data_IF_402205909319
#
_entry.id   IF_402205909319
#
_cell.length_a   1.000
_cell.length_b   1.000
_cell.length_c   1.000
_cell.angle_alpha   90.00
_cell.angle_beta   90.00
_cell.angle_gamma   90.00
#
_symmetry.space_group_name_H-M   'P 1'
#
loop_
_entity.id
_entity.type
_entity.pdbx_description
1 polymer ?
#
# COMPACT_ATOMS: atom_id res chain seq x y z
N UNK A 1 -5.41 -2.99 15.90
CA UNK A 1 -5.60 -4.25 15.51
C UNK A 1 -6.40 -4.34 13.80
N UNK A 2 -5.61 -5.20 13.24
CA UNK A 2 -5.19 -5.83 12.07
C UNK A 2 -7.08 -6.47 11.78
N UNK A 3 -7.67 -5.78 10.72
CA UNK A 3 -8.83 -6.40 10.07
C UNK A 3 -8.35 -6.87 8.74
N UNK A 4 -8.12 -7.80 8.31
CA UNK A 4 -7.31 -8.56 7.23
C UNK A 4 -8.63 -9.53 6.84
N UNK A 5 -9.62 -8.64 6.32
CA UNK A 5 -10.71 -9.86 5.28
C UNK A 5 -10.27 -10.98 4.40
N UNK A 6 -10.42 -12.20 4.42
CA UNK A 6 -10.07 -12.65 3.04
C UNK A 6 -11.67 -12.85 2.24
N UNK A 7 -11.59 -12.60 1.43
CA UNK A 7 -12.39 -12.71 0.36
C UNK A 7 -13.00 -14.11 0.33
N UNK A 8 -13.92 -14.84 0.60
CA UNK A 8 -14.28 -16.16 0.27
C UNK A 8 -13.85 -17.07 -0.84
N UNK A 9 -13.17 -16.77 -1.77
CA UNK A 9 -12.78 -17.26 -3.17
C UNK A 9 -11.18 -17.36 -2.90
N UNK A 10 -11.04 -18.51 -2.36
CA UNK A 10 -9.46 -19.04 -2.44
C UNK A 10 -8.46 -18.43 -3.15
N UNK A 11 -8.51 -16.90 -2.89
CA UNK A 11 -7.00 -15.97 -3.31
C UNK A 11 -6.70 -16.01 -1.92
N UNK A 12 -5.90 -16.44 -1.54
CA UNK A 12 -4.20 -16.08 -0.72
C UNK A 12 -4.40 -15.34 -1.14
N UNK A 13 -3.94 -13.81 -0.44
CA UNK A 13 -2.98 -12.54 -0.63
C UNK A 13 -2.08 -12.71 -0.96
N UNK A 14 -1.29 -12.81 -2.18
CA UNK A 14 0.33 -13.54 -2.30
C UNK A 14 0.72 -12.75 -1.35
N UNK A 15 1.62 -13.30 -0.60
CA UNK A 15 2.76 -12.29 0.71
C UNK A 15 3.71 -12.87 0.07
N UNK A 16 3.96 -13.17 -1.72
CA UNK A 16 5.42 -13.31 -1.87
C UNK A 16 6.01 -12.02 -1.38
N UNK A 17 5.94 -10.53 -1.23
CA UNK A 17 7.19 -9.43 -0.70
C UNK A 17 7.36 -9.76 0.94
N UNK A 18 6.18 -10.12 1.54
CA UNK A 18 6.60 -10.66 2.83
C UNK A 18 7.19 -12.02 3.60
N UNK A 19 6.86 -12.95 2.59
CA UNK A 19 7.08 -14.05 2.96
C UNK A 19 8.55 -14.51 2.88
N UNK A 20 9.55 -13.65 0.94
CA UNK A 20 10.34 -13.47 1.13
C UNK A 20 11.03 -15.12 0.56
N UNK A 21 9.92 -15.46 -0.09
CA UNK A 21 10.00 -16.33 -1.33
C UNK A 21 10.51 -16.12 -2.76
N UNK A 22 10.60 -14.42 -2.75
CA UNK A 22 10.79 -14.30 -3.92
C UNK A 22 9.51 -13.96 -5.24
N UNK A 23 10.05 -13.71 -6.13
CA UNK A 23 8.70 -13.01 -7.27
C UNK A 23 7.45 -14.19 -7.47
N UNK A 24 8.41 -15.28 -7.31
CA UNK A 24 7.18 -16.54 -7.76
C UNK A 24 7.27 -17.92 -6.89
N UNK A 25 6.85 -18.40 -5.62
CA UNK A 25 7.04 -19.54 -5.05
C UNK A 25 6.44 -20.54 -5.89
N UNK A 26 6.00 -20.56 -6.94
CA UNK A 26 5.26 -21.82 -7.50
C UNK A 26 5.56 -22.19 -8.90
N UNK A 27 6.00 -21.26 -10.08
CA UNK A 27 6.57 -21.56 -11.32
C UNK A 27 7.86 -21.84 -11.79
N UNK A 28 8.73 -21.36 -10.89
CA UNK A 28 10.42 -20.69 -11.57
C UNK A 28 11.52 -21.71 -10.62
N UNK A 29 10.80 -22.45 -9.61
CA UNK A 29 12.01 -23.39 -8.97
C UNK A 29 13.38 -23.73 -9.93
N UNK A 30 12.99 -24.65 -10.79
CA UNK A 30 13.76 -25.19 -11.84
C UNK A 30 14.28 -24.44 -12.54
N UNK A 31 14.11 -23.33 -13.00
CA UNK A 31 14.72 -22.26 -13.84
C UNK A 31 15.62 -21.25 -13.20
N UNK A 32 14.88 -20.61 -12.22
CA UNK A 32 15.84 -20.03 -11.38
C UNK A 32 16.98 -20.27 -10.45
N UNK A 33 17.56 -21.68 -10.27
CA UNK A 33 18.95 -21.82 -10.14
C UNK A 33 19.66 -20.73 -10.58
N UNK A 34 19.92 -19.98 -12.04
CA UNK A 34 20.34 -19.39 -12.48
C UNK A 34 19.61 -17.95 -11.97
N UNK A 35 18.27 -17.53 -11.46
CA UNK A 35 18.14 -16.28 -11.34
C UNK A 35 17.98 -16.01 -9.79
N UNK A 36 19.17 -16.31 -9.07
CA UNK A 36 19.00 -16.54 -7.47
C UNK A 36 19.28 -14.87 -7.08
N UNK A 37 19.98 -14.07 -7.87
CA UNK A 37 20.33 -12.87 -8.12
C UNK A 37 18.99 -11.82 -7.98
N UNK A 38 18.10 -12.10 -8.80
CA UNK A 38 16.83 -11.45 -8.54
C UNK A 38 16.05 -11.62 -8.05
N UNK A 39 15.81 -12.71 -7.45
CA UNK A 39 15.39 -13.34 -6.29
C UNK A 39 15.55 -12.76 -4.60
N UNK A 40 17.11 -12.51 -4.72
CA UNK A 40 17.44 -12.47 -3.60
C UNK A 40 17.40 -10.52 -3.57
N UNK A 41 17.36 -10.04 -4.72
CA UNK A 41 17.27 -8.24 -4.73
C UNK A 41 15.88 -7.76 -3.98
N UNK A 42 14.53 -9.06 -4.19
CA UNK A 42 13.76 -8.52 -4.44
C UNK A 42 12.77 -9.35 -3.17
N UNK A 43 13.74 -9.72 -2.33
CA UNK A 43 13.75 -10.93 -1.20
C UNK A 43 13.35 -10.24 -0.15
N UNK A 44 12.35 -10.12 1.01
CA UNK A 44 12.04 -9.26 2.30
C UNK A 44 13.50 -9.56 3.12
N UNK A 45 13.48 -8.51 3.77
CA UNK A 45 14.96 -8.61 4.99
C UNK A 45 14.26 -9.48 5.91
N UNK A 46 15.15 -10.59 7.06
CA UNK A 46 14.88 -11.41 7.96
C UNK A 46 13.44 -10.71 8.81
N UNK A 47 13.92 -9.28 9.39
CA UNK A 47 13.30 -9.08 10.31
C UNK A 47 11.39 -8.84 9.79
N UNK A 48 11.39 -8.60 8.36
CA UNK A 48 10.34 -8.81 7.66
C UNK A 48 9.34 -9.65 7.75
N UNK A 49 10.43 -10.71 7.32
CA UNK A 49 10.40 -12.19 7.14
C UNK A 49 9.29 -13.07 8.93
N UNK A 50 10.25 -12.41 9.51
CA UNK A 50 9.91 -12.83 11.19
C UNK A 50 8.96 -12.22 11.33
N UNK A 51 8.49 -10.58 11.40
CA UNK A 51 6.99 -10.39 11.23
C UNK A 51 5.85 -11.16 10.92
N UNK A 52 6.25 -11.54 9.68
CA UNK A 52 5.22 -11.54 8.65
C UNK A 52 4.97 -13.16 9.49
N UNK A 53 5.88 -13.71 10.08
CA UNK A 53 5.58 -15.51 10.25
C UNK A 53 4.39 -15.00 11.93
N UNK A 54 5.16 -13.98 12.25
CA UNK A 54 4.38 -13.27 13.71
C UNK A 54 3.20 -13.41 13.45
N UNK A 55 2.80 -12.37 12.15
CA UNK A 55 1.27 -12.07 11.74
C UNK A 55 0.30 -13.48 11.66
N UNK A 56 1.18 -14.64 10.94
CA UNK A 56 0.50 -15.66 10.39
C UNK A 56 -0.03 -16.27 11.59
N UNK A 57 0.47 -16.20 12.74
CA UNK A 57 0.16 -16.94 13.92
C UNK A 57 -0.94 -15.98 14.77
N UNK A 58 -0.93 -14.96 14.50
CA UNK A 58 -1.94 -14.16 15.22
C UNK A 58 -3.62 -14.40 15.07
N UNK A 59 -4.40 -14.47 16.02
CA UNK A 59 -5.40 -14.96 16.02
C UNK A 59 -6.33 -13.84 14.76
N UNK A 60 -5.97 -12.85 14.87
CA UNK A 60 -6.72 -12.18 13.86
C UNK A 60 -6.58 -11.83 12.12
N UNK A 61 -5.38 -12.56 11.66
CA UNK A 61 -4.62 -12.97 10.48
C UNK A 61 -5.47 -14.19 10.33
N UNK A 62 -5.84 -15.30 11.26
CA UNK A 62 -5.92 -16.75 10.80
C UNK A 62 -7.64 -16.35 10.89
N UNK A 63 -8.34 -15.51 11.99
CA UNK A 63 -9.69 -15.42 11.72
C UNK A 63 -10.32 -14.28 11.37
N UNK A 64 -9.87 -13.87 10.22
CA UNK A 64 -10.42 -12.09 9.47
C UNK A 64 -12.06 -12.29 9.73
N UNK A 65 -12.14 -10.87 9.59
CA UNK A 65 -13.54 -10.66 9.35
C UNK A 65 -14.06 -10.16 8.52
N UNK A 66 -14.93 -10.58 7.57
CA UNK A 66 -15.42 -9.95 6.74
C UNK A 66 -15.87 -9.10 6.54
N UNK A 67 -15.30 -7.96 5.20
CA UNK A 67 -15.53 -6.77 4.80
C UNK A 67 -17.21 -5.99 5.25
N UNK A 68 -18.18 -6.51 5.19
CA UNK A 68 -19.09 -6.46 5.45
C UNK A 68 -19.60 -6.17 6.84
N UNK A 69 -18.55 -7.18 7.69
CA UNK A 69 -18.56 -7.32 9.35
C UNK A 69 -18.13 -6.74 10.13
N UNK A 70 -17.21 -5.49 9.39
CA UNK A 70 -16.74 -4.39 10.10
C UNK A 70 -17.14 -3.31 10.78
N UNK A 71 -17.31 -2.93 11.73
CA UNK A 71 -17.46 -1.91 12.67
C UNK A 71 -16.68 -0.94 12.63
N UNK A 72 -16.65 -0.02 11.86
CA UNK A 72 -15.37 1.29 12.03
C UNK A 72 -16.06 2.07 13.20
N UNK A 73 -16.92 2.13 13.30
CA UNK A 73 -17.48 3.13 15.05
C UNK A 73 -16.23 1.98 16.41
N UNK A 74 -16.36 0.88 16.16
CA UNK A 74 -15.33 0.52 17.23
C UNK A 74 -13.83 0.20 16.97
N UNK A 75 -13.16 0.70 15.69
CA UNK A 75 -12.16 0.89 15.44
C UNK A 75 -11.16 2.08 15.48
N UNK A 76 -10.18 2.23 16.42
CA UNK A 76 -9.31 3.58 16.28
C UNK A 76 -8.94 4.30 15.02
N UNK A 77 -8.36 3.07 14.33
CA UNK A 77 -7.68 3.82 13.28
C UNK A 77 -7.59 2.46 12.03
N UNK A 78 -7.32 2.88 10.74
CA UNK A 78 -7.25 1.76 9.55
C UNK A 78 -6.65 1.74 8.64
N UNK A 79 -5.44 0.72 8.53
CA UNK A 79 -4.40 0.44 7.79
C UNK A 79 -4.53 0.16 6.51
N UNK A 80 -4.42 0.44 5.22
CA UNK A 80 -5.21 0.22 3.97
C UNK A 80 -3.46 -0.33 3.47
N UNK A 81 -3.65 -1.85 3.44
CA UNK A 81 -2.13 -2.23 2.51
C UNK A 81 -2.17 -1.95 1.06
N UNK A 82 -1.19 -2.49 0.00
CA UNK A 82 -1.03 -2.63 -0.75
C UNK A 82 -1.09 -3.99 -1.18
N UNK A 83 -0.64 -4.43 -2.70
CA UNK A 83 -0.66 -5.30 -3.41
C UNK A 83 0.00 -5.08 -5.25
N UNK A 84 -0.55 -6.11 -5.83
CA UNK A 84 0.08 -6.15 -7.36
C UNK A 84 -1.47 -7.26 -7.60
N UNK A 85 -1.61 -7.33 -9.07
CA UNK A 85 -2.53 -7.91 -9.40
C UNK A 85 -2.71 -9.35 -8.78
N UNK A 86 -2.22 -9.80 -7.34
CA UNK A 86 -2.84 -10.41 -6.80
C UNK A 86 -4.71 -10.92 -6.93
N UNK A 87 -4.45 -12.23 -6.44
CA UNK A 87 -5.91 -12.50 -6.37
C UNK A 87 -6.26 -11.98 -5.42
N UNK A 88 -7.84 -11.38 -5.55
CA UNK A 88 -8.34 -10.14 -4.01
C UNK A 88 -8.11 -8.84 -4.52
N UNK A 89 -7.33 -8.39 -5.33
CA UNK A 89 -7.29 -6.95 -5.33
C UNK A 89 -7.66 -6.33 -6.04
N UNK A 90 -8.38 -6.50 -7.16
CA UNK A 90 -9.39 -6.04 -7.50
C UNK A 90 -10.87 -5.83 -6.69
N UNK A 91 -11.31 -6.94 -6.39
CA UNK A 91 -11.93 -6.87 -5.38
C UNK A 91 -12.29 -6.02 -4.27
N UNK A 92 -10.59 -5.94 -3.62
CA UNK A 92 -10.19 -5.42 -2.73
C UNK A 92 -10.35 -3.51 -2.90
N UNK A 93 -9.63 -3.34 -3.87
CA UNK A 93 -10.32 -2.01 -4.95
C UNK A 93 -11.09 -1.61 -5.46
N UNK A 94 -11.92 -2.68 -5.19
CA UNK A 94 -13.38 -2.03 -6.42
C UNK A 94 -14.68 -2.60 -4.89
N UNK A 95 -14.55 -2.62 -3.75
CA UNK A 95 -15.26 -2.76 -2.86
C UNK A 95 -15.87 -1.93 -2.07
N UNK A 96 -17.20 -1.57 -2.39
CA UNK A 96 -18.20 -0.87 -1.88
C UNK A 96 -17.95 -0.36 -0.30
N UNK A 97 -17.89 -2.04 0.00
CA UNK A 97 -18.46 -2.04 1.71
C UNK A 97 -16.62 -1.18 2.08
N UNK A 98 -15.77 -1.41 1.20
CA UNK A 98 -14.36 -0.97 2.12
C UNK A 98 -14.23 0.44 1.60
N UNK A 99 -14.76 1.00 0.71
CA UNK A 99 -15.13 2.88 0.42
C UNK A 99 -15.86 3.17 1.57
N UNK A 100 -17.13 2.54 2.12
CA UNK A 100 -17.54 2.89 2.69
C UNK A 100 -16.97 3.14 4.12
N UNK A 101 -16.08 2.32 4.55
CA UNK A 101 -15.33 1.97 5.61
C UNK A 101 -14.23 2.86 5.51
N UNK A 102 -13.74 3.13 4.27
CA UNK A 102 -12.77 4.64 4.07
C UNK A 102 -13.45 5.80 4.48
N UNK A 103 -14.67 6.35 3.97
CA UNK A 103 -15.31 7.14 3.85
C UNK A 103 -15.64 7.65 5.58
N UNK A 104 -15.89 6.46 5.88
CA UNK A 104 -16.40 6.51 8.26
C UNK A 104 -14.74 6.78 8.66
N UNK A 105 -13.78 6.61 8.23
CA UNK A 105 -12.92 7.06 9.05
C UNK A 105 -12.41 8.37 8.70
N UNK A 106 -12.10 8.77 7.23
CA UNK A 106 -12.36 10.47 7.53
C UNK A 106 -12.95 11.36 7.63
N UNK A 107 -14.66 10.62 7.56
CA UNK A 107 -15.36 12.00 7.95
C UNK A 107 -15.51 12.30 9.88
N UNK A 108 -15.08 10.88 10.42
CA UNK A 108 -14.64 11.01 11.97
C UNK A 108 -13.27 11.16 12.23
N UNK A 109 -12.47 12.06 11.02
CA UNK A 109 -11.50 12.16 11.56
C UNK A 109 -10.35 11.76 12.74
N UNK A 110 -10.88 10.22 11.97
CA UNK A 110 -9.24 8.92 12.71
C UNK A 110 -8.49 8.72 11.59
N UNK A 111 -7.53 7.80 12.29
CA UNK A 111 -6.20 8.17 12.09
C UNK A 111 -6.22 7.04 10.83
N UNK A 112 -5.65 7.67 9.50
CA UNK A 112 -5.70 6.58 8.08
C UNK A 112 -4.64 6.46 7.55
N UNK A 113 -3.72 5.48 7.24
CA UNK A 113 -2.51 4.82 6.61
C UNK A 113 -2.88 4.17 5.59
N UNK A 114 -2.05 4.34 4.52
CA UNK A 114 -2.29 3.85 3.10
C UNK A 114 -1.23 3.76 2.30
N UNK A 115 -0.51 2.41 1.84
CA UNK A 115 0.26 2.12 1.31
C UNK A 115 0.41 1.54 -0.23
N UNK A 116 0.84 2.53 -1.33
CA UNK A 116 0.60 1.53 -2.96
C UNK A 116 -0.54 1.31 -3.39
N UNK A 117 -1.08 0.39 -3.49
CA UNK A 117 -2.26 0.02 -4.59
C UNK A 117 -3.10 0.35 -3.45
N UNK A 118 -3.36 0.36 -2.15
CA UNK A 118 -3.79 0.85 -0.66
C UNK A 118 -4.28 2.41 -0.65
N UNK A 119 -3.60 3.16 -1.22
CA UNK A 119 -3.86 4.97 -1.63
C UNK A 119 -4.68 4.85 -2.73
N UNK A 120 -4.86 3.45 -3.59
CA UNK A 120 -6.11 3.88 -4.81
C UNK A 120 -7.40 3.58 -4.12
N UNK A 121 -7.62 2.37 -3.39
CA UNK A 121 -8.62 2.41 -2.60
C UNK A 121 -9.76 3.91 -1.92
N UNK A 122 -8.56 4.64 -1.11
CA UNK A 122 -8.95 5.47 -0.67
C UNK A 122 -9.11 6.94 -1.66
N UNK A 123 -8.68 7.07 -3.05
CA UNK A 123 -8.68 7.77 -3.88
C UNK A 123 -10.12 7.14 -4.67
N UNK A 124 -10.50 6.02 -4.44
CA UNK A 124 -11.65 5.94 -4.96
C UNK A 124 -12.86 5.82 -4.06
N UNK A 125 -12.76 6.19 -2.85
CA UNK A 125 -13.91 6.61 -1.92
C UNK A 125 -14.06 7.85 -2.05
N UNK A 126 -15.24 8.02 -2.72
CA UNK A 126 -15.98 9.16 -3.23
C UNK A 126 -16.86 9.68 -1.93
N UNK A 127 -17.15 10.84 -1.70
CA UNK A 127 -18.35 11.59 -0.77
C UNK A 127 -19.59 11.78 -1.31
N UNK A 128 -20.37 10.80 -1.11
CA UNK A 128 -21.69 11.19 -1.87
C UNK A 128 -22.64 12.65 -1.78
N UNK A 129 -21.86 13.30 -0.84
CA UNK A 129 -22.34 14.67 -0.36
C UNK A 129 -21.65 15.36 -1.39
N UNK A 130 -20.35 15.33 -1.42
CA UNK A 130 -19.78 16.50 -2.37
C UNK A 130 -19.36 15.90 -3.80
N UNK A 131 -19.32 14.73 -4.00
CA UNK A 131 -18.93 13.55 -5.24
C UNK A 131 -17.40 13.91 -5.70
N UNK A 132 -17.18 14.07 -4.48
CA UNK A 132 -15.33 14.07 -4.63
C UNK A 132 -14.46 13.06 -3.88
N UNK A 133 -13.24 12.69 -3.89
CA UNK A 133 -12.19 11.75 -3.75
C UNK A 133 -12.36 12.23 -1.95
N UNK A 134 -12.44 11.25 -1.07
CA UNK A 134 -11.37 11.61 0.46
C UNK A 134 -10.31 11.97 0.61
N UNK A 135 -10.09 12.25 -0.75
CA UNK A 135 -8.39 12.82 -0.78
C UNK A 135 -8.25 14.03 -1.85
N UNK A 136 -9.43 14.54 -2.20
CA UNK A 136 -8.88 16.14 -2.67
C UNK A 136 -9.12 17.12 -1.51
N UNK A 137 -8.27 18.19 -2.19
CA UNK A 137 -7.40 19.03 -1.06
C UNK A 137 -6.82 18.35 -0.21
N UNK A 138 -6.14 17.28 -0.19
CA UNK A 138 -5.22 16.58 0.63
C UNK A 138 -3.66 16.55 -0.14
N UNK A 139 -2.77 16.30 0.29
CA UNK A 139 -1.35 16.02 0.04
C UNK A 139 -1.18 14.67 -0.24
N UNK A 140 -1.33 13.74 -0.66
CA UNK A 140 -0.52 12.49 -0.59
C UNK A 140 0.49 11.86 -1.67
N UNK A 141 1.23 10.82 -1.13
CA UNK A 141 1.66 9.73 -2.31
C UNK A 141 1.47 7.98 -2.78
N UNK A 142 2.01 7.79 -3.63
CA UNK A 142 1.54 6.06 -3.76
C UNK A 142 2.38 5.72 -4.46
N UNK A 143 1.97 4.45 -5.17
CA UNK A 143 3.34 3.54 -5.78
C UNK A 143 3.23 4.71 -7.30
N UNK A 144 4.41 5.08 -7.92
CA UNK A 144 4.89 5.91 -8.73
C UNK A 144 4.68 5.44 -10.29
N UNK A 145 4.41 6.02 -11.10
CA UNK A 145 4.54 5.46 -12.54
C UNK A 145 5.93 5.10 -13.17
N UNK A 146 6.84 5.53 -12.17
CA UNK A 146 8.48 5.29 -12.47
C UNK A 146 8.63 3.83 -11.86
N UNK A 147 7.70 3.82 -10.52
CA UNK A 147 8.54 2.00 -10.11
C UNK A 147 7.20 1.03 -10.19
N UNK A 148 6.32 1.76 -10.78
CA UNK A 148 5.38 0.46 -11.70
C UNK A 148 5.81 0.34 -12.41
N UNK A 149 6.57 0.67 -13.46
CA UNK A 149 6.83 0.97 -14.92
C UNK A 149 8.56 0.18 -14.60
N UNK A 150 9.17 0.44 -13.73
CA UNK A 150 10.08 -0.17 -13.40
C UNK A 150 10.06 -1.99 -13.23
N UNK A 151 9.01 -2.07 -12.49
CA UNK A 151 8.54 -3.39 -11.82
C UNK A 151 7.72 -4.12 -12.98
N UNK A 152 6.91 -3.76 -13.80
CA UNK A 152 6.51 -4.13 -14.90
C UNK A 152 7.66 -4.56 -15.79
N UNK A 153 8.52 -3.95 -16.46
CA UNK A 153 9.70 -3.99 -17.32
C UNK A 153 10.32 -6.08 -16.67
N UNK A 154 10.77 -5.58 -15.12
CA UNK A 154 11.20 -6.63 -14.62
C UNK A 154 10.66 -8.03 -14.53
N UNK A 155 9.22 -7.21 -14.30
CA UNK A 155 8.15 -8.40 -14.34
C UNK A 155 7.82 -9.62 -15.84
N UNK A 156 8.11 -8.58 -16.47
CA UNK A 156 8.15 -9.18 -18.37
C UNK A 156 9.15 -10.08 -18.42
N UNK A 157 10.55 -10.19 -17.69
CA UNK A 157 11.45 -10.28 -18.00
C UNK A 157 11.44 -12.05 -17.13
N UNK A 158 11.11 -11.49 -15.84
CA UNK A 158 11.08 -13.01 -14.94
C UNK A 158 9.94 -13.36 -14.45
N UNK A 159 8.88 -13.14 -15.23
CA UNK A 159 7.50 -13.85 -14.81
C UNK A 159 6.60 -13.64 -16.70
N UNK A 160 7.28 -14.28 -17.61
CA UNK A 160 7.21 -14.24 -18.89
C UNK A 160 5.67 -15.02 -19.31
N UNK A 161 5.34 -15.51 -18.36
CA UNK A 161 4.05 -16.16 -18.41
C UNK A 161 2.84 -15.45 -17.51
N UNK A 162 2.90 -14.12 -16.88
CA UNK A 162 2.10 -13.41 -16.87
C UNK A 162 2.99 -11.95 -16.44
N UNK A 163 2.64 -11.42 -18.19
CA UNK A 163 3.89 -10.05 -18.15
C UNK A 163 2.99 -9.21 -17.93
N UNK A 164 1.94 -8.93 -16.93
CA UNK A 164 1.47 -7.85 -16.81
C UNK A 164 0.67 -7.96 -14.51
N UNK A 165 1.58 -8.93 -14.28
CA UNK A 165 1.45 -8.91 -12.89
C UNK A 165 1.35 -8.08 -12.47
N UNK A 166 2.29 -6.73 -12.41
CA UNK A 166 2.62 -5.74 -12.14
C UNK A 166 1.84 -4.69 -12.39
N UNK A 167 1.00 -4.72 -13.07
CA UNK A 167 -0.22 -3.64 -13.87
C UNK A 167 -1.83 -4.35 -13.11
N UNK A 168 -2.35 -3.60 -12.43
CA UNK A 168 -3.86 -3.87 -11.66
C UNK A 168 -4.53 -3.60 -12.89
N UNK A 169 -4.32 -2.43 -13.09
CA UNK A 169 -5.23 -2.33 -14.56
C UNK A 169 -4.10 -1.59 -15.28
N UNK A 170 -5.22 -1.23 -16.72
CA UNK A 170 -4.03 -1.39 -18.40
C UNK A 170 -4.77 -0.39 -19.02
N UNK A 171 -4.27 0.34 -19.33
CA UNK A 171 -4.55 1.14 -20.44
C UNK A 171 -5.54 0.72 -21.56
N UNK A 172 -6.72 1.34 -21.80
CA UNK A 172 -7.69 1.19 -22.56
C UNK A 172 -6.94 1.77 -24.30
N UNK A 173 -7.20 0.87 -25.13
CA UNK A 173 -7.09 1.73 -26.90
C UNK A 173 -6.99 3.41 -26.48
N UNK A 174 -6.22 4.18 -26.71
CA UNK A 174 -6.41 5.32 -27.33
C UNK A 174 -5.94 6.14 -25.81
N UNK A 175 -5.31 5.66 -24.26
CA UNK A 175 -5.32 5.90 -23.78
C UNK A 175 -3.22 6.20 -23.46
N UNK A 176 -2.45 7.18 -23.11
CA UNK A 176 -1.50 7.41 -23.03
C UNK A 176 -0.65 6.57 -22.01
N UNK A 177 0.62 5.68 -22.25
CA UNK A 177 1.06 5.01 -20.99
C UNK A 177 1.67 5.58 -19.62
N UNK A 178 0.84 4.87 -18.64
CA UNK A 178 0.88 5.15 -17.58
C UNK A 178 -0.37 5.95 -17.31
N UNK A 179 -1.49 6.14 -17.97
CA UNK A 179 -2.17 6.76 -17.55
C UNK A 179 -3.29 5.78 -16.72
N UNK A 180 -3.39 4.22 -16.40
CA UNK A 180 -4.07 3.55 -15.97
C UNK A 180 -3.22 3.29 -14.36
N UNK A 181 -1.88 4.00 -14.20
CA UNK A 181 -1.17 3.31 -12.87
C UNK A 181 -1.82 4.29 -12.03
N UNK A 182 -1.29 3.77 -10.67
CA UNK A 182 -1.85 3.82 -9.36
C UNK A 182 -1.16 5.24 -8.89
N UNK A 183 -0.21 5.98 -9.51
CA UNK A 183 -0.22 7.48 -9.06
C UNK A 183 -0.85 8.25 -10.29
N UNK A 184 -1.30 7.72 -11.74
CA UNK A 184 -2.14 8.84 -12.79
C UNK A 184 -3.68 8.68 -11.95
N UNK A 185 -4.13 8.00 -11.56
CA UNK A 185 -5.31 7.36 -10.82
C UNK A 185 -5.67 8.29 -9.85
N UNK A 186 -4.86 8.25 -8.81
CA UNK A 186 -4.69 9.20 -7.51
C UNK A 186 -4.47 10.82 -7.71
N UNK A 187 -3.90 11.02 -8.25
CA UNK A 187 -3.45 12.28 -9.11
C UNK A 187 -4.68 12.90 -9.94
N UNK A 188 -5.85 12.27 -10.46
CA UNK A 188 -7.21 12.51 -11.16
C UNK A 188 -7.82 12.76 -9.59
N UNK A 189 -7.98 11.81 -8.68
CA UNK A 189 -8.99 11.87 -7.54
C UNK A 189 -8.45 13.45 -6.75
N UNK A 190 -7.57 13.93 -6.96
CA UNK A 190 -6.88 15.06 -6.03
C UNK A 190 -7.80 16.70 -6.44
N UNK A 191 -7.21 17.61 -5.60
CA UNK A 191 -8.10 18.95 -6.49
C UNK A 191 -6.85 19.41 -7.18
N UNK A 192 -5.84 19.35 -7.00
CA UNK A 192 -4.64 19.54 -7.77
C UNK A 192 -3.31 18.63 -8.29
N UNK A 193 -2.41 18.23 -9.35
CA UNK A 193 -1.87 17.54 -9.80
C UNK A 193 -0.54 17.68 -8.57
N UNK A 194 -0.22 18.64 -8.37
CA UNK A 194 0.76 19.02 -7.32
C UNK A 194 0.57 18.71 -6.10
N UNK A 195 -0.58 17.99 -5.54
CA UNK A 195 -0.98 17.46 -3.99
C UNK A 195 -0.49 16.09 -4.01
N UNK A 196 -0.36 15.45 -5.46
CA UNK A 196 0.65 14.33 -5.44
C UNK A 196 1.73 14.34 -4.95
N UNK A 197 2.29 13.91 -4.37
CA UNK A 197 4.34 14.39 -4.00
C UNK A 197 4.82 13.68 -4.08
N UNK A 198 5.78 13.28 -5.06
CA UNK A 198 7.17 12.37 -5.13
C UNK A 198 8.36 12.82 -4.38
N UNK A 199 9.34 12.08 -4.65
CA UNK A 199 10.90 12.93 -4.18
C UNK A 199 11.26 13.57 -4.83
N UNK A 200 11.47 15.18 -4.47
CA UNK A 200 11.81 16.16 -4.46
C UNK A 200 13.24 16.30 -5.42
N UNK A 201 13.64 16.14 -6.59
CA UNK A 201 14.75 16.68 -7.27
C UNK A 201 15.85 16.94 -6.21
N UNK A 202 15.54 18.32 -5.33
CA UNK A 202 16.26 18.68 -4.52
C UNK A 202 16.27 17.86 -3.06
N UNK A 203 16.06 16.68 -3.08
CA UNK A 203 16.74 15.58 -1.98
C UNK A 203 17.60 15.36 -1.92
N UNK A 204 18.50 15.41 -0.65
CA UNK A 204 19.71 15.00 -0.69
C UNK A 204 19.97 13.64 -0.67
N UNK A 205 18.92 12.52 -0.55
CA UNK A 205 18.69 11.38 -0.58
C UNK A 205 18.03 10.86 -1.69
N UNK A 206 18.21 11.91 -2.97
CA UNK A 206 16.81 11.44 -3.99
C UNK A 206 17.03 10.13 -4.75
N UNK A 207 18.62 9.83 -5.25
CA UNK A 207 19.39 8.41 -5.57
C UNK A 207 18.12 7.88 -4.65
N UNK A 208 18.98 7.59 -3.13
CA UNK A 208 18.29 6.29 -2.74
C UNK A 208 16.66 5.82 -2.75
N UNK A 209 15.85 7.16 -2.53
CA UNK A 209 14.65 7.41 -2.40
C UNK A 209 13.85 6.80 -3.98
N UNK A 210 14.24 7.07 -5.17
CA UNK A 210 14.09 6.94 -6.41
C UNK A 210 14.45 5.24 -6.84
N UNK A 211 15.53 4.91 -6.33
CA UNK A 211 16.30 3.69 -7.14
C UNK A 211 15.43 2.66 -7.20
N UNK A 212 14.29 2.54 -6.42
CA UNK A 212 13.58 1.25 -6.65
C UNK A 212 13.79 -0.59 -6.19
N UNK A 213 15.01 -0.30 -5.50
CA UNK A 213 15.71 -1.70 -5.07
C UNK A 213 15.78 -0.97 -3.86
N UNK A 214 16.48 -0.40 -3.34
CA UNK A 214 16.80 0.30 -1.96
C UNK A 214 15.71 0.16 -1.17
N UNK A 215 15.68 -0.45 -0.05
CA UNK A 215 14.85 -0.39 1.06
C UNK A 215 15.08 0.34 2.33
N UNK A 216 14.39 0.89 2.95
CA UNK A 216 14.41 1.40 4.51
C UNK A 216 14.33 0.44 5.39
N UNK A 217 14.99 0.56 7.10
CA UNK A 217 14.93 -0.70 7.73
C UNK A 217 14.37 0.06 8.92
N UNK A 218 14.57 -0.47 9.68
CA UNK A 218 14.61 -0.49 11.18
C UNK A 218 15.23 1.13 11.88
N UNK A 219 16.76 0.74 11.11
CA UNK A 219 17.85 1.67 11.72
C UNK A 219 18.05 3.11 10.48
N UNK A 220 17.82 2.50 8.89
CA UNK A 220 18.04 3.02 8.14
C UNK A 220 16.63 4.03 7.14
N UNK A 221 16.27 5.31 7.42
CA UNK A 221 14.51 5.59 6.61
C UNK A 221 15.59 6.42 5.66
N UNK A 222 16.42 6.58 5.32
CA UNK A 222 17.38 6.72 4.35
C UNK A 222 16.42 6.72 2.71
N UNK A 223 16.73 6.04 2.35
CA UNK A 223 15.65 5.32 1.50
C UNK A 223 14.20 6.07 1.01
N UNK A 224 13.41 5.76 2.38
CA UNK A 224 12.12 5.79 2.81
C UNK A 224 11.72 7.28 2.02
N UNK A 225 10.11 7.61 1.76
CA UNK A 225 9.18 8.27 1.41
C UNK A 225 7.74 8.30 1.57
N UNK A 226 7.57 8.97 2.46
CA UNK A 226 6.17 8.93 3.15
C UNK A 226 5.39 10.50 3.35
N UNK A 227 4.63 10.81 3.46
CA UNK A 227 3.42 12.05 3.12
C UNK A 227 2.48 11.59 4.31
N UNK A 228 2.60 12.84 5.04
CA UNK A 228 1.50 13.05 6.19
C UNK A 228 0.56 13.79 6.09
N UNK A 229 -0.33 14.28 5.74
CA UNK A 229 -1.62 15.69 6.11
C UNK A 229 -2.34 15.25 6.95
N UNK A 230 -2.11 15.55 8.30
CA UNK A 230 -3.35 15.52 9.41
C UNK A 230 -2.99 13.96 9.84
N UNK A 231 -4.22 13.37 9.94
CA UNK A 231 -4.61 12.26 10.36
C UNK A 231 -4.48 10.94 9.38
N UNK A 232 -4.19 11.75 8.27
CA UNK A 232 -3.76 10.91 6.83
C UNK A 232 -2.63 10.16 6.75
N UNK A 233 -2.13 9.15 6.77
CA UNK A 233 -0.56 8.90 6.06
C UNK A 233 -0.16 7.64 4.90
N UNK A 234 0.13 8.20 3.79
CA UNK A 234 0.53 7.51 2.85
C UNK A 234 2.21 7.22 2.35
N UNK A 235 2.57 5.97 1.32
CA UNK A 235 3.51 5.42 1.30
C UNK A 235 3.72 4.95 0.29
N UNK A 236 4.69 4.62 -0.65
CA UNK A 236 4.64 4.29 -2.46
C UNK A 236 4.70 3.22 -2.34
N UNK A 237 5.74 1.57 -2.06
CA UNK A 237 6.15 1.38 -2.29
C UNK A 237 6.11 0.29 -0.47
N UNK A 238 7.09 -1.08 -0.92
CA UNK A 238 7.84 -1.74 0.22
C UNK A 238 8.85 -1.50 0.57
N UNK A 239 9.41 -0.54 -0.23
CA UNK A 239 11.07 0.07 0.43
C UNK A 239 10.35 1.31 1.48
N UNK A 240 9.31 1.32 1.63
CA UNK A 240 9.27 2.85 2.73
C UNK A 240 8.36 2.25 4.10
N UNK A 241 8.01 0.92 3.82
CA UNK A 241 7.61 0.31 5.17
C UNK A 241 7.95 0.17 6.46
N UNK A 242 9.40 0.32 6.97
CA UNK A 242 9.35 0.84 8.23
C UNK A 242 9.19 2.06 9.02
N UNK A 243 9.53 2.80 7.79
CA UNK A 243 9.29 4.35 8.36
C UNK A 243 7.63 4.82 7.91
N UNK A 244 7.03 3.72 7.29
CA UNK A 244 5.32 4.62 7.37
C UNK A 244 4.91 3.68 8.39
N UNK A 245 5.30 2.00 8.93
CA UNK A 245 4.94 1.61 10.09
C UNK A 245 5.43 2.29 11.40
N UNK A 246 6.36 3.14 11.42
CA UNK A 246 6.83 4.15 12.78
C UNK A 246 6.20 5.09 12.96
N UNK A 247 5.82 6.04 11.44
CA UNK A 247 5.20 7.54 12.10
C UNK A 247 3.38 6.84 12.19
N UNK A 248 2.93 5.91 11.63
CA UNK A 248 1.55 5.31 12.04
C UNK A 248 1.45 5.12 13.24
N UNK A 249 2.58 4.10 14.01
CA UNK A 249 2.40 4.45 15.19
C UNK A 249 2.81 5.41 16.06
N UNK A 250 3.54 6.11 15.73
CA UNK A 250 3.94 7.86 16.15
C UNK A 250 2.43 8.21 16.56
N UNK A 251 1.41 8.42 15.23
CA UNK A 251 0.61 8.82 15.01
C UNK A 251 -0.85 8.51 15.79
N UNK A 252 -0.78 6.92 16.11
CA UNK A 252 -1.58 6.34 17.09
C UNK A 252 -1.27 6.34 18.72
N UNK A 253 0.01 6.95 19.00
CA UNK A 253 0.72 7.15 20.35
C UNK A 253 -0.17 8.39 20.38
N UNK A 254 0.13 9.87 19.71
CA UNK A 254 -0.42 10.85 19.63
C UNK A 254 -1.87 10.83 20.08
N UNK A 255 -2.36 10.16 19.35
CA UNK A 255 -3.83 10.54 19.53
C UNK A 255 -4.52 9.36 20.47
N UNK A 256 -3.81 8.93 21.08
CA UNK A 256 -3.95 8.08 22.23
C UNK A 256 -3.58 9.03 23.77
N UNK A 257 -2.82 9.88 23.81
CA UNK A 257 -2.41 10.58 24.68
C UNK A 257 -3.10 11.54 24.52
N UNK A 258 -3.96 12.50 23.35
CA UNK A 258 -4.94 13.62 23.41
C UNK A 258 -6.38 12.87 23.72
N UNK A 259 -6.48 12.18 23.86
CA UNK A 259 -7.85 11.20 24.21
C UNK A 259 -7.66 11.26 26.07
N UNK A 260 -6.62 10.75 26.43
CA UNK A 260 -6.64 10.52 27.67
C UNK A 260 -7.01 12.17 28.62
N UNK A 261 -6.06 12.99 27.68
CA UNK A 261 -5.73 14.89 28.18
C UNK A 261 -7.72 14.47 28.01
N UNK A 262 -8.29 14.56 26.76
CA UNK A 262 -10.10 15.57 26.78
C UNK A 262 -10.38 14.71 27.72
N UNK A 263 -10.35 13.31 28.11
CA UNK A 263 -11.30 13.01 29.18
C UNK A 263 -10.94 12.93 30.60
N UNK A 264 -9.81 13.96 31.20
CA UNK A 264 -9.40 14.62 32.18
C UNK A 264 -9.70 15.28 32.81
N UNK A 265 -10.74 16.54 31.82
CA UNK A 265 -11.46 17.45 31.97
C UNK A 265 -13.00 17.35 31.95
#
# INVERSE_FOLDING_TARGET
MWSASRPRMGGQADPIMLSGRGLDPWGFVPLLRNFVLLGRLLRANADARNAYRQMEQSQEFQHPTRWADIRPDQCDALLLPGGHRARGMREYLESEELNQVVLHFFNHNKPVAAICHGVLLVARSVDPATDRSVLYGRKTTALTWRLERAGTLAGRLGRFWDPNYYRTYREQPGQPAGYMSVQQEVTRALEHASDFEDVPATSPHYRAQTNGTLRDSPTDSTPAFVVRDGKYLSARWPGDVFTFARAFAEMLQQETKNRKADATF
#
